data_IF_220091928492
#
_entry.id   IF_220091928492
#
_cell.length_a   1.000
_cell.length_b   1.000
_cell.length_c   1.000
_cell.angle_alpha   90.00
_cell.angle_beta   90.00
_cell.angle_gamma   90.00
#
_symmetry.space_group_name_H-M   'P 1'
#
loop_
_entity.id
_entity.type
_entity.pdbx_description
1 polymer ?
#
# COMPACT_ATOMS: atom_id res chain seq x y z
N UNK A 1 31.38 -55.80 1.86
CA UNK A 1 30.39 -54.55 0.88
C UNK A 1 29.40 -55.63 0.41
N UNK A 2 28.52 -55.19 0.45
CA UNK A 2 27.37 -56.19 -0.07
C UNK A 2 26.99 -55.19 -1.36
N UNK A 3 26.61 -55.75 -2.79
CA UNK A 3 26.69 -55.24 -3.91
C UNK A 3 24.78 -54.53 -3.97
N UNK A 4 23.69 -54.47 -2.98
CA UNK A 4 22.69 -54.16 -2.83
C UNK A 4 22.89 -52.55 -1.78
N UNK A 5 24.35 -53.02 -0.92
CA UNK A 5 24.31 -51.19 -0.50
C UNK A 5 25.12 -50.02 -1.27
N UNK A 6 25.93 -50.69 -2.64
CA UNK A 6 27.19 -49.72 -3.56
C UNK A 6 25.97 -49.56 -4.53
N UNK A 7 24.47 -50.39 -4.82
CA UNK A 7 23.59 -50.03 -5.95
C UNK A 7 22.81 -48.79 -5.32
N UNK A 8 22.23 -49.02 -3.53
CA UNK A 8 21.62 -48.05 -3.21
C UNK A 8 22.41 -46.75 -2.84
N UNK A 9 23.67 -46.52 -2.33
CA UNK A 9 24.43 -45.16 -2.59
C UNK A 9 24.77 -44.60 -3.98
N UNK A 10 24.54 -45.56 -4.61
CA UNK A 10 25.16 -44.97 -6.00
C UNK A 10 23.48 -44.46 -6.69
N UNK A 11 22.66 -44.97 -6.41
CA UNK A 11 21.29 -44.75 -6.75
C UNK A 11 21.12 -43.05 -5.90
N UNK A 12 21.51 -43.50 -4.52
CA UNK A 12 21.02 -42.00 -3.31
C UNK A 12 22.54 -41.02 -4.24
N UNK A 13 23.27 -41.38 -4.89
CA UNK A 13 23.88 -40.54 -5.44
C UNK A 13 23.53 -39.21 -6.70
N UNK A 14 22.74 -40.52 -7.49
CA UNK A 14 22.59 -40.02 -8.95
C UNK A 14 21.37 -38.82 -8.63
N UNK A 15 20.24 -39.34 -7.52
CA UNK A 15 19.45 -39.00 -6.55
C UNK A 15 19.19 -37.33 -6.40
N UNK A 16 21.07 -37.31 -5.63
CA UNK A 16 21.50 -35.94 -5.15
C UNK A 16 21.98 -35.24 -6.51
N UNK A 17 21.99 -35.75 -7.37
CA UNK A 17 22.77 -34.71 -8.68
C UNK A 17 21.72 -34.20 -9.78
N UNK A 18 20.40 -34.69 -9.54
CA UNK A 18 19.28 -34.06 -10.24
C UNK A 18 18.94 -32.90 -9.98
N UNK A 19 18.51 -32.35 -11.05
CA UNK A 19 18.09 -30.56 -10.83
C UNK A 19 17.29 -30.21 -9.54
N UNK A 20 17.10 -29.44 -9.01
CA UNK A 20 16.43 -28.88 -7.73
C UNK A 20 15.97 -27.88 -8.19
N UNK A 21 14.66 -27.29 -7.72
CA UNK A 21 14.14 -25.93 -7.43
C UNK A 21 14.33 -25.85 -5.69
N UNK A 22 14.07 -24.81 -5.29
CA UNK A 22 13.79 -24.14 -4.43
C UNK A 22 12.43 -23.37 -3.97
N UNK A 23 11.61 -23.89 -3.67
CA UNK A 23 10.76 -23.20 -3.42
C UNK A 23 10.77 -21.74 -1.92
N UNK A 24 10.14 -20.98 -2.44
CA UNK A 24 9.65 -19.93 -1.96
C UNK A 24 9.47 -20.00 0.31
N UNK A 25 9.06 -21.53 0.18
CA UNK A 25 8.78 -22.12 1.91
C UNK A 25 10.09 -23.15 2.23
N UNK A 26 10.98 -22.52 1.66
CA UNK A 26 12.14 -23.38 2.06
C UNK A 26 12.47 -24.56 1.95
N UNK A 27 11.80 -25.04 1.28
CA UNK A 27 11.44 -26.92 0.56
C UNK A 27 12.21 -26.88 -0.73
N UNK A 28 13.16 -28.10 -0.67
CA UNK A 28 14.05 -27.90 -1.74
C UNK A 28 13.02 -29.40 -2.78
N UNK A 29 12.93 -29.68 -4.05
CA UNK A 29 11.85 -30.19 -5.04
C UNK A 29 12.68 -30.32 -6.02
N UNK A 30 12.37 -31.78 -6.63
CA UNK A 30 12.75 -32.26 -8.10
C UNK A 30 11.94 -31.42 -9.13
N UNK A 31 12.60 -31.23 -10.14
CA UNK A 31 12.00 -30.49 -11.29
C UNK A 31 10.90 -31.23 -11.89
N UNK A 32 11.06 -32.53 -11.81
CA UNK A 32 9.87 -33.40 -11.93
C UNK A 32 8.37 -33.10 -10.80
N UNK A 33 8.93 -32.78 -9.83
CA UNK A 33 7.98 -33.05 -8.57
C UNK A 33 7.41 -31.56 -8.87
N UNK A 34 8.25 -30.59 -9.41
CA UNK A 34 8.34 -28.87 -9.52
C UNK A 34 7.04 -28.76 -10.91
N UNK A 35 7.10 -29.73 -12.38
CA UNK A 35 5.87 -29.72 -13.00
C UNK A 35 4.73 -30.07 -12.58
N UNK A 36 4.95 -31.47 -11.35
CA UNK A 36 3.71 -31.57 -11.51
C UNK A 36 2.76 -30.71 -10.58
N UNK A 37 3.33 -30.30 -9.22
CA UNK A 37 2.73 -29.62 -9.06
C UNK A 37 2.24 -27.94 -10.00
N UNK A 38 3.13 -27.78 -10.26
CA UNK A 38 2.68 -26.87 -11.16
C UNK A 38 1.40 -27.15 -12.43
N UNK A 39 0.95 -28.34 -12.54
CA UNK A 39 0.04 -28.68 -13.55
C UNK A 39 -0.84 -29.05 -12.49
N UNK A 40 -0.85 -29.08 -11.43
CA UNK A 40 -1.64 -29.22 -10.95
C UNK A 40 -2.74 -27.94 -10.34
N UNK A 41 -2.19 -26.83 -10.36
CA UNK A 41 -2.05 -25.76 -10.27
C UNK A 41 -2.95 -25.23 -11.38
N UNK A 42 -2.40 -25.24 -12.39
CA UNK A 42 -3.21 -25.14 -13.73
C UNK A 42 -3.98 -25.82 -13.82
N UNK A 43 -4.66 -26.97 -13.82
CA UNK A 43 -5.77 -28.07 -13.67
C UNK A 43 -6.31 -27.34 -12.79
N UNK A 44 -6.45 -26.98 -11.80
CA UNK A 44 -7.49 -25.78 -10.47
C UNK A 44 -7.83 -25.15 -10.93
N UNK A 45 -6.46 -23.90 -11.48
CA UNK A 45 -7.25 -22.76 -12.09
C UNK A 45 -8.08 -23.11 -13.72
N UNK A 46 -7.71 -23.90 -14.38
CA UNK A 46 -8.80 -24.08 -15.47
C UNK A 46 -10.23 -24.35 -14.97
N UNK A 47 -9.95 -25.58 -13.57
CA UNK A 47 -11.31 -25.81 -13.10
C UNK A 47 -11.91 -24.54 -12.42
N UNK A 48 -11.47 -24.19 -11.88
CA UNK A 48 -12.13 -22.12 -11.28
C UNK A 48 -12.61 -21.70 -12.51
N UNK A 49 -11.72 -21.51 -13.49
CA UNK A 49 -12.10 -20.52 -14.83
C UNK A 49 -13.57 -21.19 -15.74
N UNK A 50 -13.37 -22.12 -15.84
CA UNK A 50 -14.52 -23.30 -16.13
C UNK A 50 -15.67 -23.08 -15.08
N UNK A 51 -15.72 -23.08 -14.33
CA UNK A 51 -16.76 -23.03 -12.71
C UNK A 51 -17.53 -21.80 -13.08
N UNK A 52 -16.40 -21.08 -13.20
CA UNK A 52 -16.70 -19.45 -12.86
C UNK A 52 -17.71 -19.01 -13.80
N UNK A 53 -17.06 -19.42 -15.05
CA UNK A 53 -18.06 -19.29 -16.52
C UNK A 53 -19.41 -19.66 -16.44
N UNK A 54 -19.35 -20.87 -15.78
CA UNK A 54 -20.73 -22.55 -15.50
C UNK A 54 -21.55 -20.92 -14.67
N UNK A 55 -20.98 -20.27 -13.18
CA UNK A 55 -21.91 -19.72 -12.88
C UNK A 55 -22.45 -18.16 -13.45
N UNK A 56 -21.15 -17.65 -14.16
CA UNK A 56 -21.76 -16.23 -15.05
C UNK A 56 -23.16 -16.51 -16.00
N UNK A 57 -22.81 -18.01 -16.72
CA UNK A 57 -23.67 -18.32 -17.79
C UNK A 57 -25.32 -18.47 -16.80
N UNK A 58 -25.33 -18.93 -15.75
CA UNK A 58 -26.51 -18.98 -14.78
C UNK A 58 -26.89 -17.57 -14.21
N UNK A 59 -26.14 -17.00 -14.20
CA UNK A 59 -26.67 -15.30 -13.77
C UNK A 59 -27.15 -14.72 -14.57
N UNK A 60 -26.70 -14.74 -16.27
CA UNK A 60 -26.88 -13.93 -16.95
C UNK A 60 -28.53 -14.55 -17.69
N UNK A 61 -29.36 -15.66 -17.16
CA UNK A 61 -30.71 -15.85 -16.67
C UNK A 61 -31.58 -15.27 -15.40
N UNK A 62 -31.18 -14.59 -14.90
CA UNK A 62 -31.51 -13.96 -13.99
C UNK A 62 -32.33 -12.45 -14.03
N UNK A 63 -33.29 -12.31 -14.20
CA UNK A 63 -34.28 -11.08 -14.71
C UNK A 63 -33.75 -9.79 -13.19
N UNK A 64 -33.73 -10.41 -12.52
CA UNK A 64 -33.20 -9.63 -11.30
C UNK A 64 -32.45 -8.77 -11.21
N UNK A 65 -30.76 -9.30 -12.05
CA UNK A 65 -29.44 -8.38 -12.26
C UNK A 65 -29.88 -7.67 -13.29
N UNK A 66 -29.86 -7.67 -14.67
CA UNK A 66 -30.80 -7.33 -15.66
C UNK A 66 -31.55 -5.17 -14.87
N UNK A 67 -32.19 -6.04 -13.92
CA UNK A 67 -33.21 -4.83 -13.84
C UNK A 67 -31.97 -3.70 -12.43
N UNK A 68 -31.03 -4.45 -12.30
CA UNK A 68 -30.21 -3.78 -11.15
C UNK A 68 -28.99 -3.01 -12.17
N UNK A 69 -29.00 -3.37 -13.16
CA UNK A 69 -27.64 -3.08 -14.05
C UNK A 69 -28.45 -1.51 -14.82
N UNK A 70 -29.61 -1.88 -14.86
CA UNK A 70 -30.49 -1.15 -15.92
C UNK A 70 -30.83 0.00 -15.45
N UNK A 71 -31.37 0.12 -13.90
CA UNK A 71 -31.57 1.23 -12.97
C UNK A 71 -29.85 1.73 -12.78
N UNK A 72 -28.96 1.25 -12.61
CA UNK A 72 -27.62 1.88 -11.98
C UNK A 72 -27.47 3.14 -13.47
N UNK A 73 -27.21 1.94 -14.78
CA UNK A 73 -26.79 2.93 -15.92
C UNK A 73 -27.77 3.80 -16.27
N UNK A 74 -29.38 4.08 -16.14
CA UNK A 74 -30.15 4.85 -15.88
C UNK A 74 -29.51 5.99 -14.86
N UNK A 75 -29.59 5.78 -13.61
CA UNK A 75 -28.99 6.89 -12.87
C UNK A 75 -27.75 7.25 -13.38
N UNK A 76 -26.71 6.60 -13.76
CA UNK A 76 -25.63 7.17 -14.22
C UNK A 76 -25.97 8.47 -15.53
N UNK A 77 -26.84 7.71 -16.37
CA UNK A 77 -27.22 8.85 -17.33
C UNK A 77 -27.90 9.94 -17.21
N UNK A 78 -28.43 10.02 -16.30
CA UNK A 78 -28.83 11.15 -15.43
C UNK A 78 -28.12 11.99 -14.53
N UNK A 79 -27.12 11.56 -13.99
CA UNK A 79 -26.26 12.41 -13.43
C UNK A 79 -25.31 13.11 -14.68
N UNK A 80 -24.43 11.94 -15.73
CA UNK A 80 -24.16 12.46 -16.86
C UNK A 80 -24.93 13.83 -17.81
N UNK A 81 -26.02 13.85 -17.56
CA UNK A 81 -26.75 14.82 -18.21
C UNK A 81 -26.66 15.87 -17.29
N UNK A 82 -27.43 15.87 -16.14
CA UNK A 82 -26.98 16.86 -15.14
C UNK A 82 -25.91 17.27 -14.74
N UNK A 83 -24.86 16.92 -14.96
CA UNK A 83 -23.08 17.20 -14.56
C UNK A 83 -22.80 18.38 -14.57
N UNK A 84 -23.49 19.52 -15.79
CA UNK A 84 -23.21 20.83 -15.80
C UNK A 84 -24.02 21.74 -14.64
N UNK A 85 -25.61 21.02 -14.10
CA UNK A 85 -25.67 21.68 -13.23
C UNK A 85 -25.45 21.48 -11.87
N UNK A 86 -24.80 20.14 -11.47
CA UNK A 86 -24.49 19.50 -10.65
C UNK A 86 -22.97 20.70 -10.12
N UNK A 87 -22.32 20.37 -10.94
CA UNK A 87 -21.07 21.59 -10.99
C UNK A 87 -21.32 23.08 -10.46
N UNK A 88 -22.21 23.64 -11.38
CA UNK A 88 -22.96 25.02 -11.12
C UNK A 88 -23.45 25.22 -9.21
N UNK A 89 -24.02 23.94 -9.07
CA UNK A 89 -25.00 24.27 -7.59
C UNK A 89 -23.64 23.90 -6.64
N UNK A 90 -22.64 22.49 -7.30
CA UNK A 90 -21.47 22.74 -6.33
C UNK A 90 -20.73 24.24 -6.06
N UNK A 91 -20.40 24.86 -7.07
CA UNK A 91 -19.92 26.31 -7.52
C UNK A 91 -20.96 27.28 -5.92
N UNK A 92 -21.82 27.07 -6.74
CA UNK A 92 -23.19 27.80 -5.61
C UNK A 92 -22.88 27.90 -4.33
N UNK A 93 -22.95 26.34 -3.73
CA UNK A 93 -22.64 25.99 -2.26
C UNK A 93 -21.34 26.26 -1.72
N UNK A 94 -20.04 26.16 -2.66
CA UNK A 94 -18.39 26.54 -2.48
C UNK A 94 -18.53 28.22 -1.94
N UNK A 95 -19.50 29.00 -2.77
CA UNK A 95 -19.18 30.58 -2.91
C UNK A 95 -19.96 30.74 -1.49
N UNK A 96 -21.21 30.32 -1.64
CA UNK A 96 -21.54 30.65 0.07
C UNK A 96 -21.02 30.28 1.15
N UNK A 97 -20.42 28.68 1.36
CA UNK A 97 -19.59 28.72 2.38
C UNK A 97 -18.23 29.45 2.26
N UNK A 98 -17.59 30.04 1.54
CA UNK A 98 -16.62 31.01 1.66
C UNK A 98 -16.84 32.63 1.70
N UNK A 99 -18.00 32.99 1.78
CA UNK A 99 -18.89 34.09 2.63
C UNK A 99 -19.25 33.78 3.32
N UNK A 100 -19.75 33.15 3.89
CA UNK A 100 -20.01 32.32 5.47
C UNK A 100 -18.25 32.25 6.37
N UNK A 101 -17.39 31.73 6.15
CA UNK A 101 -16.15 31.84 6.67
C UNK A 101 -15.23 32.75 6.21
N UNK A 102 -15.58 34.17 5.73
CA UNK A 102 -14.51 34.98 5.39
C UNK A 102 -14.75 35.79 6.65
N UNK A 103 -13.46 36.09 7.79
CA UNK A 103 -13.65 36.64 8.62
C UNK A 103 -13.28 37.98 8.31
N UNK A 104 -14.09 38.93 9.54
CA UNK A 104 -14.39 40.29 8.84
C UNK A 104 -13.21 41.31 9.05
N UNK A 105 -12.96 42.18 7.56
CA UNK A 105 -11.86 42.42 7.91
C UNK A 105 -10.50 43.36 8.74
N UNK A 106 -11.67 43.93 9.93
CA UNK A 106 -11.05 44.40 10.69
C UNK A 106 -10.40 43.36 12.26
N UNK A 107 -10.96 41.77 11.85
CA UNK A 107 -10.34 40.98 12.96
C UNK A 107 -9.18 39.79 12.29
N UNK A 108 -9.23 39.71 11.08
CA UNK A 108 -7.82 39.45 9.95
C UNK A 108 -6.70 40.17 10.29
N UNK A 109 -6.47 41.45 10.41
CA UNK A 109 -5.79 42.07 11.13
C UNK A 109 -4.95 42.13 12.37
N UNK A 110 -6.17 41.90 13.20
CA UNK A 110 -6.07 41.40 14.75
C UNK A 110 -5.09 39.73 14.81
N UNK A 111 -6.22 39.09 14.16
CA UNK A 111 -5.21 37.74 13.80
C UNK A 111 -3.62 37.80 13.50
N UNK A 112 -3.44 38.40 12.50
CA UNK A 112 -2.26 38.52 11.96
C UNK A 112 -1.18 39.19 13.01
N UNK A 113 -1.40 40.01 13.84
CA UNK A 113 -0.60 40.81 14.70
C UNK A 113 -0.41 40.02 16.03
N UNK A 114 -1.46 39.16 16.41
CA UNK A 114 -1.06 37.89 17.45
C UNK A 114 -0.39 36.73 17.10
N UNK A 115 -0.46 36.65 16.08
CA UNK A 115 0.69 35.56 15.11
C UNK A 115 1.46 35.58 14.80
N UNK A 116 1.86 37.22 14.61
CA UNK A 116 3.26 37.72 14.52
C UNK A 116 4.02 37.62 15.70
N UNK A 117 3.51 37.85 17.13
CA UNK A 117 3.60 37.96 18.40
C UNK A 117 4.16 36.69 19.12
N UNK A 118 3.46 35.18 18.53
CA UNK A 118 3.80 34.03 18.63
C UNK A 118 4.66 33.53 18.16
N UNK A 119 4.51 34.11 16.56
CA UNK A 119 5.98 33.39 15.97
C UNK A 119 7.76 34.11 16.36
N UNK A 120 7.26 35.35 16.85
CA UNK A 120 8.71 35.62 17.56
C UNK A 120 9.14 35.33 19.20
N UNK A 121 8.61 34.10 19.46
CA UNK A 121 8.99 33.48 20.61
C UNK A 121 10.26 32.95 20.30
N UNK A 122 11.38 34.16 20.66
CA UNK A 122 12.93 33.68 21.09
C UNK A 122 13.70 32.41 20.23
N UNK A 123 14.31 33.74 19.32
CA UNK A 123 15.61 33.40 19.08
C UNK A 123 16.92 33.26 19.39
N UNK A 124 16.53 32.91 20.95
CA UNK A 124 17.84 33.26 21.94
C UNK A 124 17.84 31.94 22.67
N UNK A 125 16.95 31.62 23.26
CA UNK A 125 16.67 30.30 24.47
C UNK A 125 17.47 29.12 24.50
N UNK A 126 17.71 28.53 22.73
CA UNK A 126 17.93 27.22 22.25
C UNK A 126 19.47 26.99 22.02
N UNK A 127 20.06 28.40 21.10
CA UNK A 127 21.28 27.89 20.61
C UNK A 127 22.36 27.96 21.76
N UNK A 128 22.18 28.72 22.84
CA UNK A 128 23.31 28.25 23.81
C UNK A 128 23.88 26.92 24.95
N UNK A 129 22.21 26.09 25.05
CA UNK A 129 21.94 24.90 25.27
C UNK A 129 23.03 24.27 24.28
N UNK A 130 22.67 24.23 23.23
CA UNK A 130 22.87 23.65 21.88
C UNK A 130 24.68 23.69 21.84
N UNK A 131 25.37 24.51 21.68
CA UNK A 131 26.53 25.28 22.30
C UNK A 131 27.34 24.26 23.04
N UNK A 132 26.55 24.34 23.97
CA UNK A 132 27.15 23.62 25.49
C UNK A 132 27.31 22.16 25.70
N UNK A 133 26.13 21.66 24.81
CA UNK A 133 26.18 20.23 24.44
C UNK A 133 27.01 19.82 23.79
N UNK A 134 27.06 20.30 22.70
CA UNK A 134 28.50 20.37 21.74
C UNK A 134 30.14 20.55 22.24
N UNK A 135 30.42 21.40 22.95
CA UNK A 135 31.47 21.47 23.93
C UNK A 135 31.67 20.21 24.66
N UNK A 136 30.53 19.88 25.69
CA UNK A 136 31.06 18.08 26.45
C UNK A 136 31.29 17.54 25.27
N UNK A 137 30.53 17.31 24.10
CA UNK A 137 30.67 16.20 23.06
C UNK A 137 31.91 15.58 22.78
N UNK A 138 32.77 17.26 22.35
CA UNK A 138 33.97 17.16 22.01
C UNK A 138 35.39 16.75 23.01
N UNK A 139 34.88 16.37 23.98
CA UNK A 139 36.01 15.88 25.21
C UNK A 139 37.21 16.54 25.20
N UNK A 140 37.11 17.95 24.76
CA UNK A 140 38.28 18.94 24.54
C UNK A 140 38.84 19.31 26.04
N UNK A 141 37.83 18.78 27.30
CA UNK A 141 38.07 19.31 28.93
C UNK A 141 38.99 18.36 29.24
N UNK A 142 38.94 17.42 28.83
CA UNK A 142 39.80 15.93 29.72
C UNK A 142 41.19 16.10 29.40
N UNK A 143 41.90 16.77 28.50
CA UNK A 143 43.40 17.12 28.62
C UNK A 143 44.50 17.94 29.17
N UNK A 144 43.47 18.61 30.37
CA UNK A 144 44.63 19.66 30.89
C UNK A 144 44.93 18.93 32.47
N UNK A 145 44.70 17.59 32.57
CA UNK A 145 44.83 17.28 34.04
C UNK A 145 45.96 16.16 34.12
N UNK A 146 47.02 16.18 33.35
CA UNK A 146 47.40 14.32 33.08
C UNK A 146 48.90 15.70 33.53
N UNK A 147 49.50 15.97 34.92
CA UNK A 147 50.74 16.60 35.11
C UNK A 147 51.32 15.21 35.16
#
# INVERSE_FOLDING_TARGET
MSALRLAAKQIQRQATLQPRLSLPAGRTISLEEGRRLAKLVNDEEERIQTGATQLLDEALGSSVQLESDVSKRIILLRQKQNHAANITAALKFAKKQRKNSSIPAGDAEKLKTIAGKVLRKESGSGTETLKARRIRASGKDKASKRK
#
